data_IF_703979452597
#
_entry.id   IF_703979452597
#
_cell.length_a   1.000
_cell.length_b   1.000
_cell.length_c   1.000
_cell.angle_alpha   90.00
_cell.angle_beta   90.00
_cell.angle_gamma   90.00
#
_symmetry.space_group_name_H-M   'P 1'
#
loop_
_entity.id
_entity.type
_entity.pdbx_description
1 polymer ?
#
# COMPACT_ATOMS: atom_id res chain seq x y z
N UNK A 1 40.25 -68.45 0.24
CA UNK A 1 39.52 -67.14 0.46
C UNK A 1 39.17 -66.85 -0.57
N UNK A 2 37.60 -66.91 -0.47
CA UNK A 2 37.21 -65.60 -1.56
C UNK A 2 37.29 -65.23 -3.41
N UNK A 3 36.84 -66.28 -4.07
CA UNK A 3 35.92 -65.79 -4.98
C UNK A 3 36.78 -65.13 -6.25
N UNK A 4 37.38 -65.45 -7.44
CA UNK A 4 36.50 -66.12 -8.31
C UNK A 4 35.36 -65.39 -9.13
N UNK A 5 35.75 -65.26 -10.75
CA UNK A 5 34.85 -65.10 -11.76
C UNK A 5 34.01 -63.92 -12.18
N UNK A 6 35.08 -63.74 -12.98
CA UNK A 6 33.93 -63.05 -14.61
C UNK A 6 33.44 -61.60 -14.78
N UNK A 7 34.24 -60.90 -15.30
CA UNK A 7 33.43 -60.07 -16.52
C UNK A 7 34.51 -59.76 -17.03
N UNK A 8 35.06 -60.53 -18.62
CA UNK A 8 35.04 -59.68 -20.10
C UNK A 8 34.13 -58.73 -20.80
N UNK A 9 34.56 -58.67 -21.56
CA UNK A 9 33.73 -57.48 -22.99
C UNK A 9 33.25 -56.55 -22.58
N UNK A 10 33.77 -54.99 -22.44
CA UNK A 10 34.60 -54.27 -24.01
C UNK A 10 33.07 -53.65 -24.16
N UNK A 11 33.78 -52.35 -25.37
CA UNK A 11 34.54 -51.31 -25.23
C UNK A 11 33.85 -50.15 -26.21
N UNK A 12 34.42 -48.91 -25.94
CA UNK A 12 34.92 -47.84 -26.51
C UNK A 12 33.13 -47.13 -27.76
N UNK A 13 33.09 -45.96 -26.96
CA UNK A 13 33.62 -44.81 -28.38
C UNK A 13 33.79 -43.69 -27.76
N UNK A 14 35.20 -43.38 -28.02
CA UNK A 14 35.48 -41.81 -27.50
C UNK A 14 35.27 -40.66 -28.60
N UNK A 15 35.33 -39.48 -28.31
CA UNK A 15 35.73 -38.05 -29.00
C UNK A 15 34.38 -37.59 -29.60
N UNK A 16 33.79 -36.83 -29.27
CA UNK A 16 33.09 -35.47 -29.64
C UNK A 16 32.72 -34.13 -29.10
N UNK A 17 33.77 -33.58 -28.68
CA UNK A 17 33.34 -31.99 -28.61
C UNK A 17 32.48 -31.58 -27.52
N UNK A 18 33.41 -31.16 -26.41
CA UNK A 18 32.83 -30.04 -25.11
C UNK A 18 32.43 -28.41 -25.74
N UNK A 19 31.38 -27.91 -25.63
CA UNK A 19 31.18 -26.74 -25.55
C UNK A 19 29.67 -26.52 -24.72
N UNK A 20 29.81 -25.51 -23.98
CA UNK A 20 28.59 -25.10 -22.48
C UNK A 20 27.70 -25.44 -23.56
N UNK A 21 26.44 -25.95 -22.71
CA UNK A 21 26.05 -25.14 -21.49
C UNK A 21 24.80 -26.05 -20.90
N UNK A 22 24.98 -27.19 -20.14
CA UNK A 22 23.83 -27.90 -19.70
C UNK A 22 24.23 -28.68 -18.23
N UNK A 23 25.26 -27.45 -16.88
CA UNK A 23 25.66 -28.03 -15.67
C UNK A 23 25.58 -26.93 -15.25
N UNK A 24 24.60 -25.86 -15.28
CA UNK A 24 24.45 -25.12 -13.85
C UNK A 24 23.04 -25.00 -14.23
N UNK A 25 21.84 -25.28 -13.35
CA UNK A 25 21.71 -25.71 -12.14
C UNK A 25 20.46 -26.09 -11.77
N UNK A 26 21.04 -27.62 -10.90
CA UNK A 26 20.26 -28.26 -10.70
C UNK A 26 20.69 -28.03 -8.78
N UNK A 27 20.49 -26.27 -8.62
CA UNK A 27 20.42 -25.67 -7.25
C UNK A 27 18.98 -26.28 -6.56
N UNK A 28 19.36 -26.97 -5.59
CA UNK A 28 18.18 -26.81 -4.51
C UNK A 28 17.32 -25.33 -4.78
N UNK A 29 16.07 -25.33 -5.12
CA UNK A 29 15.37 -24.57 -5.11
C UNK A 29 14.78 -24.16 -4.26
N UNK A 30 15.46 -23.62 -3.14
CA UNK A 30 14.14 -22.98 -2.03
C UNK A 30 13.55 -21.96 -2.63
N UNK A 31 11.94 -22.78 -2.78
CA UNK A 31 10.87 -22.02 -2.96
C UNK A 31 10.54 -21.62 -1.63
N UNK A 32 9.63 -19.78 -1.81
CA UNK A 32 9.10 -19.70 -0.67
C UNK A 32 7.83 -20.65 -0.33
N UNK A 33 7.56 -20.80 1.23
CA UNK A 33 6.75 -21.82 1.75
C UNK A 33 5.20 -21.04 0.85
N UNK A 34 4.83 -21.98 -0.12
CA UNK A 34 3.44 -22.23 -0.75
C UNK A 34 2.32 -22.25 0.37
N UNK A 35 1.59 -21.55 0.54
CA UNK A 35 0.12 -22.02 1.55
C UNK A 35 -1.05 -22.13 0.26
N UNK A 36 -1.80 -23.19 0.53
CA UNK A 36 -2.98 -23.82 -0.02
C UNK A 36 -2.51 -24.64 -1.07
N UNK A 37 -3.96 -24.79 -1.85
CA UNK A 37 -3.62 -25.68 -3.36
C UNK A 37 -3.10 -25.25 -4.57
N UNK A 38 -3.44 -24.29 -4.87
CA UNK A 38 -2.81 -23.47 -5.60
C UNK A 38 -1.21 -23.40 -6.19
N UNK A 39 -0.67 -22.94 -4.57
CA UNK A 39 0.69 -22.93 -4.02
C UNK A 39 1.06 -24.15 -4.62
N UNK A 40 0.83 -25.33 -3.75
CA UNK A 40 1.59 -26.55 -4.53
C UNK A 40 1.77 -27.36 -5.70
N UNK A 41 0.51 -26.68 -6.43
CA UNK A 41 0.56 -27.06 -7.64
C UNK A 41 1.39 -26.32 -8.53
N UNK A 42 1.84 -24.96 -8.38
CA UNK A 42 2.64 -23.92 -8.89
C UNK A 42 4.22 -24.42 -8.91
N UNK A 43 4.44 -25.10 -7.76
CA UNK A 43 5.55 -25.23 -7.20
C UNK A 43 5.81 -26.22 -7.64
N UNK A 44 5.35 -27.06 -7.88
CA UNK A 44 5.70 -28.48 -8.58
C UNK A 44 5.42 -28.45 -10.07
N UNK A 45 4.91 -27.63 -10.74
CA UNK A 45 5.26 -26.98 -12.16
C UNK A 45 6.12 -26.20 -12.40
N UNK A 46 7.03 -25.31 -11.62
CA UNK A 46 8.09 -24.94 -11.68
C UNK A 46 8.92 -25.31 -11.61
N UNK A 47 9.41 -26.59 -10.44
CA UNK A 47 10.42 -27.66 -10.13
C UNK A 47 10.22 -28.54 -11.76
N UNK A 48 9.36 -28.63 -12.15
CA UNK A 48 8.73 -29.79 -13.48
C UNK A 48 9.77 -28.79 -14.25
N UNK A 49 9.16 -27.35 -14.89
CA UNK A 49 9.60 -26.87 -15.86
C UNK A 49 11.21 -26.17 -16.11
N UNK A 50 11.67 -26.06 -14.56
CA UNK A 50 13.08 -26.14 -14.35
C UNK A 50 14.15 -27.42 -14.91
N UNK A 51 13.29 -28.69 -14.34
CA UNK A 51 13.95 -29.72 -14.55
C UNK A 51 13.83 -30.10 -16.07
N UNK A 52 13.35 -29.69 -17.07
CA UNK A 52 12.81 -29.78 -18.37
C UNK A 52 13.57 -28.80 -18.77
N UNK A 53 14.50 -27.71 -18.52
CA UNK A 53 14.89 -26.49 -19.09
C UNK A 53 14.23 -26.01 -19.90
N UNK A 54 12.16 -25.82 -19.67
CA UNK A 54 11.40 -24.93 -20.83
C UNK A 54 10.94 -24.25 -19.97
N UNK A 55 11.34 -23.69 -18.75
CA UNK A 55 10.39 -22.34 -18.01
C UNK A 55 10.12 -21.34 -18.97
N UNK A 56 11.17 -20.75 -19.94
CA UNK A 56 10.37 -19.57 -20.40
C UNK A 56 9.23 -19.75 -21.57
N UNK A 57 9.57 -21.00 -21.95
CA UNK A 57 7.82 -21.28 -23.05
C UNK A 57 6.95 -21.69 -21.87
N UNK A 58 7.02 -22.37 -20.93
CA UNK A 58 5.76 -22.99 -20.14
C UNK A 58 5.22 -21.73 -19.64
N UNK A 59 5.87 -20.63 -19.69
CA UNK A 59 5.38 -19.15 -18.88
C UNK A 59 4.88 -18.66 -20.00
N UNK A 60 5.45 -18.85 -20.85
CA UNK A 60 4.33 -17.92 -22.47
C UNK A 60 3.53 -18.69 -22.04
N UNK A 61 3.23 -20.34 -22.35
CA UNK A 61 1.92 -20.98 -22.58
C UNK A 61 1.07 -20.40 -21.79
N UNK A 62 1.32 -20.64 -20.54
CA UNK A 62 0.52 -20.17 -19.19
C UNK A 62 -0.41 -19.10 -19.09
N UNK A 63 0.63 -17.85 -20.17
CA UNK A 63 -0.16 -16.35 -19.69
C UNK A 63 -1.00 -16.46 -21.25
N UNK A 64 -0.60 -17.38 -22.19
CA UNK A 64 -1.65 -17.33 -23.44
C UNK A 64 -3.12 -18.05 -23.21
N UNK A 65 -2.79 -19.26 -22.10
CA UNK A 65 -3.96 -19.49 -21.88
C UNK A 65 -4.75 -18.99 -21.00
N UNK A 66 -3.95 -18.32 -20.17
CA UNK A 66 -4.76 -17.12 -19.49
C UNK A 66 -5.14 -16.20 -20.18
N UNK A 67 -4.62 -16.00 -20.88
CA UNK A 67 -5.04 -14.76 -21.94
C UNK A 67 -6.53 -15.13 -22.43
N UNK A 68 -6.85 -16.51 -23.18
CA UNK A 68 -7.96 -17.06 -23.67
C UNK A 68 -8.97 -17.63 -22.16
N UNK A 69 -8.66 -17.90 -21.27
CA UNK A 69 -10.05 -17.34 -20.40
C UNK A 69 -10.54 -16.15 -19.86
N UNK A 70 -9.85 -15.26 -20.06
CA UNK A 70 -10.00 -13.64 -20.10
C UNK A 70 -10.84 -13.35 -21.17
N UNK A 71 -10.60 -14.07 -22.48
CA UNK A 71 -11.31 -13.32 -24.19
C UNK A 71 -12.57 -14.19 -24.26
N UNK A 72 -12.49 -15.50 -23.90
CA UNK A 72 -13.26 -15.89 -23.86
C UNK A 72 -14.13 -17.01 -22.75
N UNK A 73 -15.55 -16.11 -22.70
CA UNK A 73 -16.51 -16.45 -21.67
C UNK A 73 -16.71 -17.66 -22.00
N UNK A 74 -16.86 -18.49 -22.70
CA UNK A 74 -17.57 -20.12 -23.19
C UNK A 74 -15.85 -21.16 -22.71
N UNK A 75 -14.74 -20.47 -22.74
CA UNK A 75 -13.63 -21.03 -22.15
C UNK A 75 -13.85 -21.35 -21.03
N UNK A 76 -13.70 -19.86 -20.41
CA UNK A 76 -13.80 -19.88 -19.18
C UNK A 76 -15.17 -20.45 -18.11
N UNK A 77 -16.39 -21.10 -19.15
CA UNK A 77 -17.83 -21.73 -18.30
C UNK A 77 -17.24 -23.23 -18.65
N UNK A 78 -16.66 -23.88 -19.38
CA UNK A 78 -16.36 -24.96 -19.98
C UNK A 78 -14.96 -25.31 -18.65
N UNK A 79 -13.97 -24.77 -18.47
CA UNK A 79 -13.01 -24.78 -17.64
C UNK A 79 -13.67 -25.05 -16.47
N UNK A 80 -14.52 -24.14 -16.13
CA UNK A 80 -14.78 -24.20 -14.40
C UNK A 80 -16.12 -24.80 -14.15
N UNK A 81 -16.63 -25.34 -15.38
CA UNK A 81 -18.20 -26.26 -15.25
C UNK A 81 -17.81 -27.30 -14.50
N UNK A 82 -18.40 -28.18 -13.19
CA UNK A 82 -18.00 -29.40 -12.66
C UNK A 82 -18.90 -30.72 -13.29
N UNK A 83 -19.80 -30.13 -14.42
CA UNK A 83 -21.06 -31.03 -14.72
C UNK A 83 -20.60 -31.56 -15.89
N UNK A 84 -19.47 -31.20 -16.37
CA UNK A 84 -18.55 -31.61 -18.17
C UNK A 84 -18.08 -32.82 -17.30
N UNK A 85 -18.24 -33.81 -17.80
CA UNK A 85 -17.05 -35.45 -17.96
C UNK A 85 -15.69 -34.86 -18.41
N UNK A 86 -14.83 -35.45 -17.19
CA UNK A 86 -13.65 -35.62 -17.39
C UNK A 86 -12.76 -35.31 -18.84
N UNK A 87 -13.06 -36.58 -19.04
CA UNK A 87 -12.49 -37.10 -20.61
C UNK A 87 -13.27 -36.13 -21.58
N UNK A 88 -13.84 -35.36 -21.71
CA UNK A 88 -14.34 -34.08 -22.27
C UNK A 88 -13.51 -33.26 -22.16
N UNK A 89 -13.30 -32.78 -20.94
CA UNK A 89 -12.43 -31.61 -20.62
C UNK A 89 -11.14 -31.76 -21.00
N UNK A 90 -10.65 -33.02 -21.10
CA UNK A 90 -9.35 -33.41 -21.06
C UNK A 90 -8.99 -33.39 -22.62
N UNK A 91 -9.46 -33.83 -23.64
CA UNK A 91 -9.31 -33.86 -24.75
C UNK A 91 -10.09 -32.56 -25.79
N UNK A 92 -10.79 -31.72 -24.56
CA UNK A 92 -10.73 -30.12 -25.36
C UNK A 92 -9.85 -29.45 -25.05
N UNK A 93 -9.03 -29.32 -23.79
CA UNK A 93 -7.80 -28.95 -23.48
C UNK A 93 -7.00 -29.39 -24.16
N UNK A 94 -6.55 -30.74 -23.93
CA UNK A 94 -5.31 -31.18 -25.26
C UNK A 94 -5.60 -30.52 -26.44
N UNK A 95 -6.63 -30.48 -27.09
CA UNK A 95 -6.66 -30.24 -28.32
C UNK A 95 -6.57 -28.85 -28.93
N UNK A 96 -6.58 -28.06 -27.65
CA UNK A 96 -6.35 -26.37 -27.69
C UNK A 96 -4.72 -26.08 -27.87
N UNK A 97 -4.45 -26.94 -26.36
CA UNK A 97 -2.91 -26.97 -26.26
C UNK A 97 -2.06 -27.34 -27.11
N UNK A 98 -2.29 -28.63 -27.95
CA UNK A 98 -1.75 -28.81 -29.52
C UNK A 98 -2.26 -28.16 -30.21
N UNK A 99 -3.13 -27.04 -30.99
CA UNK A 99 -3.02 -26.09 -31.54
C UNK A 99 -2.28 -25.13 -31.07
N UNK A 100 -2.02 -24.84 -30.04
CA UNK A 100 -1.21 -23.74 -29.83
C UNK A 100 0.25 -24.13 -29.66
N UNK A 101 0.70 -25.40 -29.84
CA UNK A 101 1.99 -26.02 -29.90
C UNK A 101 2.73 -26.24 -28.33
N UNK A 102 2.13 -26.01 -27.24
CA UNK A 102 2.11 -26.35 -26.20
C UNK A 102 2.84 -27.43 -25.79
N UNK A 103 4.51 -27.27 -24.57
CA UNK A 103 5.09 -28.31 -24.45
C UNK A 103 4.29 -29.36 -23.88
N UNK A 104 5.47 -30.42 -24.04
CA UNK A 104 4.43 -31.78 -22.62
C UNK A 104 4.24 -31.66 -21.79
N UNK A 105 4.99 -30.81 -20.44
CA UNK A 105 4.83 -30.05 -19.57
C UNK A 105 4.05 -29.74 -18.94
N UNK A 106 3.35 -28.86 -19.82
CA UNK A 106 2.29 -28.08 -19.77
C UNK A 106 1.23 -29.14 -20.20
N UNK A 107 1.23 -29.59 -21.00
CA UNK A 107 -0.40 -30.64 -21.40
C UNK A 107 -0.49 -31.43 -20.27
N UNK A 108 0.56 -32.14 -19.72
CA UNK A 108 0.61 -33.20 -18.79
C UNK A 108 0.05 -32.39 -17.30
N UNK A 109 0.58 -31.26 -17.37
CA UNK A 109 -0.06 -30.12 -16.15
C UNK A 109 -1.51 -30.10 -16.32
N UNK A 110 -2.27 -29.78 -17.45
CA UNK A 110 -3.69 -29.64 -17.85
C UNK A 110 -4.62 -30.85 -17.80
N UNK A 111 -3.69 -32.26 -17.61
CA UNK A 111 -4.42 -33.17 -17.67
C UNK A 111 -4.10 -33.70 -16.36
N UNK A 112 -3.26 -33.38 -15.43
CA UNK A 112 -3.44 -33.80 -14.04
C UNK A 112 -4.60 -32.54 -13.37
N UNK A 113 -4.62 -31.32 -13.64
CA UNK A 113 -5.50 -30.38 -13.19
C UNK A 113 -6.84 -30.97 -13.51
N UNK A 114 -6.91 -31.67 -14.64
CA UNK A 114 -8.51 -32.35 -15.38
C UNK A 114 -8.94 -33.52 -14.01
N UNK A 115 -7.87 -34.22 -13.86
CA UNK A 115 -8.16 -35.14 -13.12
C UNK A 115 -8.24 -35.09 -11.83
N UNK A 116 -7.93 -34.30 -10.80
CA UNK A 116 -8.03 -33.63 -9.87
C UNK A 116 -9.21 -32.91 -9.51
N UNK A 117 -9.69 -32.93 -11.00
CA UNK A 117 -11.40 -31.75 -10.62
C UNK A 117 -10.68 -30.20 -10.48
N UNK A 118 -9.39 -29.85 -10.57
CA UNK A 118 -8.54 -28.65 -10.18
C UNK A 118 -8.83 -27.61 -11.06
N UNK A 119 -9.14 -27.56 -12.23
CA UNK A 119 -9.27 -27.02 -13.38
C UNK A 119 -10.11 -25.06 -12.99
N UNK A 120 -10.80 -25.27 -12.26
CA UNK A 120 -11.26 -24.14 -11.81
C UNK A 120 -10.16 -23.33 -11.12
N UNK A 121 -9.11 -23.80 -10.69
CA UNK A 121 -8.27 -23.13 -9.83
C UNK A 121 -6.93 -22.91 -10.93
N UNK A 122 -7.32 -22.92 -12.11
CA UNK A 122 -5.96 -23.13 -13.21
C UNK A 122 -5.59 -21.47 -13.03
N UNK A 123 -6.07 -20.42 -13.33
CA UNK A 123 -6.38 -19.42 -13.02
C UNK A 123 -5.13 -18.55 -12.00
N UNK A 124 -5.43 -18.98 -10.33
CA UNK A 124 -4.83 -19.28 -9.43
C UNK A 124 -3.49 -19.95 -9.36
N UNK A 125 -3.35 -20.68 -9.88
CA UNK A 125 -2.55 -21.06 -10.24
C UNK A 125 -1.22 -20.90 -11.03
N UNK A 126 -1.64 -20.17 -12.35
CA UNK A 126 -1.02 -19.64 -13.23
C UNK A 126 -0.13 -18.62 -12.47
N UNK A 127 -1.02 -17.57 -11.43
CA UNK A 127 -0.72 -16.49 -10.70
C UNK A 127 0.31 -16.73 -9.95
N UNK A 128 -0.08 -17.76 -8.98
CA UNK A 128 1.00 -17.91 -8.38
C UNK A 128 2.21 -18.80 -8.61
N UNK A 129 2.37 -19.38 -9.95
CA UNK A 129 3.57 -20.30 -11.27
C UNK A 129 4.45 -18.84 -11.47
N UNK A 130 3.70 -17.42 -11.78
CA UNK A 130 4.38 -16.03 -11.80
C UNK A 130 5.15 -15.61 -11.07
N UNK A 131 4.46 -15.84 -9.77
CA UNK A 131 4.88 -15.06 -8.51
C UNK A 131 6.07 -15.60 -8.30
N UNK A 132 5.96 -17.18 -8.35
CA UNK A 132 7.37 -18.28 -8.40
C UNK A 132 8.49 -17.68 -9.30
N UNK A 133 8.00 -17.52 -10.63
CA UNK A 133 9.09 -17.07 -11.00
C UNK A 133 9.84 -15.90 -11.35
N UNK A 134 8.75 -14.78 -10.60
CA UNK A 134 9.75 -13.80 -10.64
C UNK A 134 10.23 -13.22 -9.02
N UNK A 135 10.00 -13.96 -8.22
CA UNK A 135 10.49 -14.16 -7.01
C UNK A 135 12.41 -14.88 -7.50
N UNK A 136 11.85 -16.02 -8.23
CA UNK A 136 13.61 -16.63 -8.31
C UNK A 136 14.08 -16.17 -9.33
N UNK A 137 13.78 -15.23 -10.69
CA UNK A 137 14.44 -13.94 -10.96
C UNK A 137 15.12 -12.63 -10.13
N UNK A 138 14.64 -12.69 -8.83
CA UNK A 138 14.91 -11.98 -7.93
C UNK A 138 14.12 -10.02 -8.17
N UNK A 139 13.14 -10.59 -9.16
CA UNK A 139 11.86 -9.73 -9.50
C UNK A 139 11.20 -9.01 -8.35
N UNK A 140 11.35 -8.10 -7.61
CA UNK A 140 9.87 -8.16 -6.68
C UNK A 140 8.63 -6.69 -7.77
N UNK A 141 7.37 -7.41 -7.57
CA UNK A 141 6.60 -6.64 -8.56
C UNK A 141 5.98 -5.42 -7.14
N UNK A 142 5.92 -4.31 -7.53
CA UNK A 142 5.52 -3.39 -6.50
C UNK A 142 4.12 -2.61 -7.45
N UNK A 143 3.26 -2.62 -6.92
CA UNK A 143 2.05 -1.60 -7.78
C UNK A 143 1.70 -0.56 -6.87
N UNK A 144 1.87 0.55 -7.18
CA UNK A 144 1.72 1.95 -6.57
C UNK A 144 0.45 2.30 -7.55
N UNK A 145 -0.83 2.85 -6.44
CA UNK A 145 -2.14 3.21 -6.61
C UNK A 145 -2.14 4.75 -6.57
N UNK A 146 -2.46 5.98 -7.23
CA UNK A 146 -1.87 7.54 -7.03
C UNK A 146 -3.22 8.36 -7.51
N UNK A 147 -3.62 8.97 -7.12
CA UNK A 147 -5.34 9.77 -7.74
C UNK A 147 -4.50 10.18 -8.95
N UNK A 148 -3.47 10.96 -9.53
CA UNK A 148 -3.20 11.10 -10.73
C UNK A 148 -2.04 10.18 -11.28
N UNK A 149 -1.67 10.30 -12.56
CA UNK A 149 -0.88 9.79 -12.98
C UNK A 149 0.73 10.07 -12.65
N UNK A 150 1.59 9.29 -12.12
CA UNK A 150 3.38 9.62 -11.61
C UNK A 150 3.97 10.66 -12.54
N UNK A 151 4.78 11.69 -11.94
CA UNK A 151 5.60 12.10 -13.04
C UNK A 151 7.08 11.00 -12.98
N UNK A 152 7.97 11.45 -13.82
CA UNK A 152 9.35 10.48 -13.83
C UNK A 152 10.41 10.97 -12.17
N UNK A 153 9.95 11.73 -12.19
CA UNK A 153 10.88 12.63 -10.98
C UNK A 153 10.44 11.69 -9.45
N UNK A 154 8.58 11.49 -9.34
CA UNK A 154 8.16 10.98 -8.65
C UNK A 154 8.35 9.31 -8.47
N UNK A 155 8.45 8.88 -9.73
CA UNK A 155 8.83 7.35 -9.91
C UNK A 155 9.87 6.90 -9.40
N UNK A 156 10.60 8.10 -9.96
CA UNK A 156 12.39 7.65 -9.75
C UNK A 156 12.16 7.83 -7.76
N UNK A 157 11.76 8.87 -6.93
CA UNK A 157 11.67 9.12 -5.54
C UNK A 157 11.32 7.93 -5.34
N UNK A 158 9.84 7.64 -5.44
CA UNK A 158 9.51 6.05 -4.84
C UNK A 158 10.12 4.86 -4.77
N UNK A 159 11.21 4.63 -6.19
CA UNK A 159 12.33 3.64 -6.53
C UNK A 159 13.15 3.78 -5.61
N UNK A 160 13.79 4.75 -5.02
CA UNK A 160 15.07 5.06 -3.75
C UNK A 160 14.46 4.62 -2.73
N UNK A 161 13.09 5.69 -2.29
CA UNK A 161 12.22 5.23 -1.21
C UNK A 161 11.76 3.39 -0.74
N UNK A 162 11.85 2.61 -2.02
CA UNK A 162 11.47 1.15 -2.01
C UNK A 162 13.09 0.37 -1.81
N UNK A 163 14.05 0.84 -2.16
CA UNK A 163 14.96 0.22 -2.20
C UNK A 163 15.68 -0.26 -0.93
N UNK A 164 15.81 0.59 0.17
CA UNK A 164 15.93 -0.28 1.25
C UNK A 164 15.28 -1.27 1.77
N UNK A 165 13.81 -1.06 1.21
CA UNK A 165 13.40 -2.15 1.98
C UNK A 165 13.32 -3.56 0.84
N UNK A 166 13.94 -4.05 -0.09
CA UNK A 166 14.62 -4.83 -1.16
C UNK A 166 15.50 -5.44 -0.37
N UNK A 167 15.72 -7.19 -0.56
CA UNK A 167 16.55 -7.64 -0.23
C UNK A 167 17.59 -7.35 -1.13
N UNK A 168 19.25 -7.74 -0.68
CA UNK A 168 20.51 -7.52 -1.74
C UNK A 168 20.52 -8.49 -2.86
N UNK A 169 19.97 -8.02 -4.08
CA UNK A 169 20.27 -8.18 -5.53
C UNK A 169 19.13 -8.55 -6.23
N UNK A 170 17.77 -7.78 -5.59
CA UNK A 170 17.08 -8.17 -6.15
C UNK A 170 15.95 -6.70 -7.10
N UNK A 171 15.76 -6.93 -8.09
CA UNK A 171 15.06 -5.92 -8.93
C UNK A 171 13.67 -5.54 -8.78
N UNK A 172 13.43 -4.27 -8.66
CA UNK A 172 12.42 -3.73 -8.57
C UNK A 172 11.46 -3.14 -9.74
N UNK A 173 10.19 -4.10 -10.05
CA UNK A 173 9.34 -3.61 -11.06
C UNK A 173 8.19 -2.97 -10.97
N UNK A 174 8.12 -1.43 -11.35
CA UNK A 174 6.84 -0.77 -10.61
C UNK A 174 5.79 -0.75 -11.74
N UNK A 175 4.56 -1.13 -10.84
CA UNK A 175 3.42 -1.34 -11.74
C UNK A 175 2.42 -0.31 -11.47
N UNK A 176 2.22 1.17 -12.39
CA UNK A 176 1.48 1.99 -12.09
C UNK A 176 -0.19 1.62 -12.32
N UNK A 177 -0.67 2.20 -11.28
CA UNK A 177 -2.35 2.34 -11.43
C UNK A 177 -2.79 3.80 -10.83
N UNK A 178 -3.88 4.39 -11.62
CA UNK A 178 -4.67 5.51 -11.11
C UNK A 178 -6.06 5.10 -11.19
N UNK A 179 -6.54 5.81 -9.76
CA UNK A 179 -7.96 5.17 -9.31
C UNK A 179 -8.19 6.79 -8.79
N UNK A 180 -8.90 7.63 -9.42
CA UNK A 180 -9.63 8.56 -9.20
C UNK A 180 -10.17 8.62 -7.88
N UNK A 181 -10.52 7.98 -7.01
CA UNK A 181 -11.32 7.69 -5.82
C UNK A 181 -10.14 8.05 -4.63
N UNK A 182 -9.16 7.81 -4.97
CA UNK A 182 -7.97 8.29 -4.24
C UNK A 182 -8.00 9.93 -4.22
N UNK A 183 -8.59 10.79 -3.33
CA UNK A 183 -8.33 12.36 -3.51
C UNK A 183 -6.74 12.96 -3.57
N UNK A 184 -5.85 11.27 -3.13
CA UNK A 184 -4.44 12.17 -2.76
C UNK A 184 -3.38 10.98 -2.24
N UNK A 185 -2.07 11.37 -2.44
CA UNK A 185 -1.75 10.02 -1.45
C UNK A 185 -0.92 8.53 -2.61
N UNK A 186 -0.22 8.19 -1.67
CA UNK A 186 0.43 6.88 -2.93
C UNK A 186 -0.08 5.55 -2.09
N UNK A 187 -0.55 4.82 -2.72
CA UNK A 187 -0.90 2.92 -1.76
C UNK A 187 0.05 2.43 -2.38
N UNK A 188 0.99 2.19 -1.76
CA UNK A 188 1.97 1.21 -2.67
C UNK A 188 1.58 -1.00 -2.05
N UNK A 189 1.74 -1.37 -2.75
CA UNK A 189 1.38 -2.90 -2.65
C UNK A 189 2.49 -3.87 -2.88
N UNK A 190 3.18 -4.73 -2.27
CA UNK A 190 4.54 -5.17 -2.81
C UNK A 190 4.62 -6.62 -1.81
N UNK A 191 3.95 -7.67 -2.53
CA UNK A 191 3.34 -8.80 -2.23
C UNK A 191 2.46 -8.76 -0.87
N UNK A 192 3.11 -9.26 0.07
CA UNK A 192 2.41 -9.38 1.63
C UNK A 192 2.79 -7.79 2.38
N UNK A 193 3.78 -6.48 2.05
CA UNK A 193 3.52 -5.47 2.59
C UNK A 193 3.36 -4.71 1.91
N UNK A 194 1.86 -3.90 2.44
CA UNK A 194 1.21 -3.22 1.79
C UNK A 194 1.58 -1.72 2.54
N UNK A 195 1.76 -0.87 2.13
CA UNK A 195 2.09 0.65 2.65
C UNK A 195 0.46 1.64 2.11
N UNK A 196 -0.28 2.02 2.74
CA UNK A 196 -1.29 3.03 2.37
C UNK A 196 -0.97 4.42 2.98
N UNK A 197 -0.75 5.12 2.51
CA UNK A 197 -0.06 6.35 2.57
C UNK A 197 -1.23 7.39 1.84
N UNK A 198 -2.51 7.26 1.61
CA UNK A 198 -3.40 7.80 0.64
C UNK A 198 -3.88 8.92 1.89
N UNK A 199 -4.49 10.23 1.57
CA UNK A 199 -5.43 10.63 2.59
C UNK A 199 -6.41 10.40 3.05
N UNK A 200 -7.14 9.71 2.00
CA UNK A 200 -8.03 8.58 2.16
C UNK A 200 -8.14 7.84 3.81
N UNK A 201 -7.12 7.51 3.95
CA UNK A 201 -6.89 5.95 4.70
C UNK A 201 -6.04 6.84 6.00
N UNK A 202 -5.26 8.16 5.82
CA UNK A 202 -5.16 9.03 6.89
C UNK A 202 -6.03 9.12 7.76
N UNK A 203 -7.50 10.12 6.48
CA UNK A 203 -8.64 10.20 7.30
C UNK A 203 -9.62 9.40 8.06
N UNK A 204 -9.47 8.37 7.40
CA UNK A 204 -10.18 6.98 8.43
C UNK A 204 -9.63 6.60 9.53
N UNK A 205 -8.24 6.51 9.37
CA UNK A 205 -7.18 6.61 10.46
C UNK A 205 -7.41 7.51 11.89
N UNK A 206 -7.72 8.44 11.29
CA UNK A 206 -8.20 9.66 11.91
C UNK A 206 -9.68 9.44 12.68
N UNK A 207 -10.16 9.52 11.82
CA UNK A 207 -11.80 8.73 11.95
C UNK A 207 -11.80 7.74 13.08
N UNK A 208 -10.86 6.55 12.82
CA UNK A 208 -11.02 5.63 13.42
C UNK A 208 -10.50 5.85 15.05
N UNK A 209 -9.30 6.52 15.13
CA UNK A 209 -8.59 7.27 15.89
C UNK A 209 -9.51 7.85 17.10
N UNK A 210 -10.73 8.71 16.71
CA UNK A 210 -11.65 9.62 17.25
C UNK A 210 -12.46 8.76 17.48
N UNK A 211 -13.21 7.76 16.77
CA UNK A 211 -14.25 6.32 16.96
C UNK A 211 -13.86 5.42 18.30
N UNK A 212 -12.13 5.24 18.21
CA UNK A 212 -11.59 4.29 19.30
C UNK A 212 -11.10 5.34 20.78
N UNK A 213 -11.26 6.90 20.54
CA UNK A 213 -10.91 7.62 21.58
C UNK A 213 -12.45 7.68 22.11
N UNK A 214 -13.29 7.95 21.73
CA UNK A 214 -15.06 7.73 21.91
C UNK A 214 -15.11 6.66 21.65
N UNK A 215 -15.65 5.72 23.09
CA UNK A 215 -15.87 4.32 22.84
C UNK A 215 -17.05 4.23 21.95
N UNK A 216 -16.88 3.37 20.95
CA UNK A 216 -18.15 2.90 19.95
C UNK A 216 -18.52 1.73 20.68
N UNK A 217 -19.85 2.29 21.61
CA UNK A 217 -20.66 1.45 21.84
C UNK A 217 -21.69 1.42 20.14
N UNK A 218 -21.60 -0.16 20.08
CA UNK A 218 -22.75 -0.74 19.03
C UNK A 218 -23.18 -1.80 19.79
N UNK A 219 -24.73 -2.06 19.59
CA UNK A 219 -25.68 -1.11 19.50
C UNK A 219 -26.84 -1.62 20.98
N UNK A 220 -26.52 -0.87 22.05
CA UNK A 220 -28.26 -0.49 22.84
C UNK A 220 -28.40 0.62 22.92
N UNK A 221 -29.54 0.81 21.85
CA UNK A 221 -30.16 2.10 22.12
C UNK A 221 -30.27 2.96 23.30
N UNK A 222 -29.85 4.29 23.65
CA UNK A 222 -30.73 5.53 23.90
C UNK A 222 -30.28 6.34 22.97
N UNK A 223 -31.46 7.64 23.12
CA UNK A 223 -32.18 8.28 22.98
C UNK A 223 -30.91 9.82 21.99
N UNK A 224 -31.78 9.70 20.82
CA UNK A 224 -31.15 10.60 19.31
C UNK A 224 -30.45 12.23 19.87
N UNK A 225 -30.93 12.33 20.90
CA UNK A 225 -30.97 13.96 21.22
C UNK A 225 -29.83 14.12 21.80
N UNK A 226 -28.99 13.73 22.55
CA UNK A 226 -27.88 13.78 23.17
C UNK A 226 -26.51 13.69 22.30
N UNK A 227 -26.11 13.01 21.47
CA UNK A 227 -25.26 13.17 20.10
C UNK A 227 -25.62 14.19 19.60
N UNK A 228 -26.56 14.56 18.93
CA UNK A 228 -26.39 15.85 18.28
C UNK A 228 -26.23 16.89 18.53
N UNK A 229 -26.04 17.37 20.09
CA UNK A 229 -25.54 18.50 20.54
C UNK A 229 -24.21 18.49 20.89
N UNK A 230 -23.09 17.03 21.03
CA UNK A 230 -21.93 17.07 20.88
C UNK A 230 -20.95 16.70 19.47
N UNK A 231 -21.65 16.52 18.81
CA UNK A 231 -20.75 16.23 17.54
C UNK A 231 -20.88 17.68 16.50
N UNK A 232 -22.20 18.38 17.36
CA UNK A 232 -22.04 20.14 16.80
C UNK A 232 -21.67 20.88 17.35
N UNK A 233 -21.05 20.50 18.67
CA UNK A 233 -20.18 21.74 19.17
C UNK A 233 -18.76 21.29 19.20
N UNK A 234 -18.32 20.05 18.42
CA UNK A 234 -16.47 19.91 18.02
C UNK A 234 -17.07 20.40 15.99
N UNK A 235 -18.28 20.27 15.37
CA UNK A 235 -17.74 21.05 14.69
C UNK A 235 -17.80 22.70 14.48
N UNK A 236 -18.51 22.89 15.78
CA UNK A 236 -18.38 24.30 15.36
C UNK A 236 -16.70 25.06 15.84
N UNK A 237 -15.94 24.15 16.77
CA UNK A 237 -14.69 24.48 17.04
C UNK A 237 -13.49 24.18 15.26
N UNK A 238 -14.27 22.72 15.26
CA UNK A 238 -13.55 22.81 13.68
C UNK A 238 -13.56 23.94 12.59
N UNK A 239 -15.09 24.21 12.54
CA UNK A 239 -15.34 25.71 11.63
C UNK A 239 -14.61 26.82 12.08
N UNK A 240 -14.87 27.24 13.15
CA UNK A 240 -14.11 28.53 13.56
C UNK A 240 -11.90 27.92 13.45
N UNK A 241 -11.72 27.18 13.90
CA UNK A 241 -10.20 26.86 13.59
C UNK A 241 -9.95 26.78 11.61
N UNK A 242 -10.86 26.56 10.93
CA UNK A 242 -10.67 26.39 9.56
C UNK A 242 -11.17 27.89 9.08
N UNK A 243 -11.45 28.64 9.55
CA UNK A 243 -11.82 30.12 9.36
C UNK A 243 -11.14 31.10 9.55
N UNK A 244 -10.28 30.76 10.68
CA UNK A 244 -9.12 31.13 11.20
C UNK A 244 -7.49 31.11 10.24
N UNK A 245 -7.36 29.85 10.20
CA UNK A 245 -6.54 29.48 9.00
C UNK A 245 -6.08 30.28 7.71
N UNK A 246 -7.38 30.08 7.09
CA UNK A 246 -8.25 30.64 5.73
C UNK A 246 -8.02 31.74 5.95
N UNK A 247 -8.10 32.72 6.79
CA UNK A 247 -8.00 34.15 7.09
C UNK A 247 -6.61 34.44 7.12
N UNK A 248 -5.67 33.63 8.48
CA UNK A 248 -4.86 34.02 7.88
C UNK A 248 -3.71 33.95 7.03
N UNK A 249 -4.17 32.73 6.22
CA UNK A 249 -3.27 32.39 5.07
C UNK A 249 -3.59 33.87 4.18
N UNK A 250 -4.60 33.99 3.92
CA UNK A 250 -5.42 35.05 2.66
C UNK A 250 -4.38 36.11 3.25
N UNK A 251 -4.76 36.73 4.38
CA UNK A 251 -4.36 37.86 4.81
C UNK A 251 -3.14 38.72 5.04
N UNK A 252 -2.52 37.59 5.14
CA UNK A 252 -0.61 37.15 5.87
C UNK A 252 0.20 36.69 5.26
N UNK A 253 -0.16 35.15 5.19
CA UNK A 253 1.06 34.35 4.43
C UNK A 253 0.83 34.68 2.91
N UNK A 254 0.02 34.88 2.23
CA UNK A 254 0.08 35.21 1.12
C UNK A 254 0.77 36.24 0.46
N UNK A 255 0.43 37.39 0.94
CA UNK A 255 1.33 39.04 0.75
C UNK A 255 2.87 38.63 0.84
N UNK A 256 3.39 37.98 2.03
CA UNK A 256 4.82 37.42 2.87
C UNK A 256 4.83 36.38 1.15
N UNK A 257 4.21 35.53 1.08
CA UNK A 257 4.73 34.62 -0.31
C UNK A 257 4.76 35.56 -1.51
N UNK A 258 3.94 36.82 -1.71
CA UNK A 258 4.21 37.51 -3.39
C UNK A 258 5.65 38.46 -2.84
N UNK A 259 5.69 38.55 -1.67
CA UNK A 259 7.09 39.22 -1.43
C UNK A 259 8.32 38.82 -1.98
N UNK A 260 7.76 37.43 -0.96
CA UNK A 260 9.33 36.41 -1.43
C UNK A 260 9.29 36.13 -2.61
N UNK A 261 8.54 35.92 -3.98
CA UNK A 261 8.77 35.21 -4.93
C UNK A 261 9.24 36.60 -5.95
N UNK A 262 8.64 37.80 -5.25
CA UNK A 262 9.07 38.72 -6.28
C UNK A 262 10.78 39.31 -5.83
N UNK A 263 11.08 38.93 -4.82
CA UNK A 263 12.54 38.84 -3.92
C UNK A 263 13.28 37.99 -5.43
N UNK A 264 12.80 36.38 -5.22
CA UNK A 264 13.82 35.75 -6.02
C UNK A 264 13.64 36.06 -7.76
N UNK A 265 12.68 36.62 -8.18
CA UNK A 265 12.67 36.82 -9.43
C UNK A 265 13.80 37.64 -9.76
N UNK A 266 14.11 39.04 -8.45
CA UNK A 266 15.06 39.88 -8.79
C UNK A 266 16.36 39.43 -8.55
N UNK A 267 16.68 38.47 -7.76
CA UNK A 267 17.84 37.12 -7.45
C UNK A 267 18.14 36.47 -8.83
N UNK A 268 17.31 36.30 -9.84
CA UNK A 268 18.17 35.69 -11.16
C UNK A 268 18.56 37.01 -12.15
N UNK A 269 17.91 38.13 -11.73
CA UNK A 269 18.52 38.76 -12.17
C UNK A 269 20.34 39.50 -12.36
N UNK A 270 20.27 39.00 -10.92
CA UNK A 270 21.73 39.80 -10.06
C UNK A 270 22.52 38.89 -10.06
N UNK A 271 21.92 37.45 -9.56
CA UNK A 271 23.24 36.64 -9.27
C UNK A 271 24.20 35.90 -10.33
N UNK A 272 25.53 36.38 -10.08
CA UNK A 272 26.56 36.06 -10.98
C UNK A 272 26.78 34.67 -11.00
N UNK A 273 26.53 33.62 -9.96
CA UNK A 273 26.94 32.31 -9.98
C UNK A 273 25.44 31.59 -9.17
N UNK A 274 25.48 29.88 -9.64
CA UNK A 274 24.43 29.45 -9.00
C UNK A 274 24.77 29.44 -7.50
N UNK A 275 25.86 29.47 -6.89
CA UNK A 275 25.47 29.35 -5.35
C UNK A 275 25.31 30.87 -4.62
N UNK A 276 25.48 31.93 -5.29
CA UNK A 276 24.95 33.22 -5.21
C UNK A 276 23.92 33.62 -5.12
N UNK A 277 23.05 32.50 -6.33
CA UNK A 277 21.30 32.53 -6.77
C UNK A 277 20.66 31.90 -5.55
N UNK A 278 21.57 30.62 -5.02
CA UNK A 278 20.84 29.75 -3.85
C UNK A 278 20.64 30.89 -2.88
N UNK A 279 21.64 31.67 -2.35
CA UNK A 279 21.85 32.10 -1.06
C UNK A 279 21.05 33.05 -1.14
N UNK A 280 20.78 34.04 -2.18
CA UNK A 280 19.51 35.24 -2.14
C UNK A 280 17.93 34.58 -2.21
N UNK A 281 18.12 33.33 -2.66
CA UNK A 281 16.62 33.21 -2.90
C UNK A 281 16.70 32.24 -1.31
N UNK A 282 17.25 32.14 -1.05
CA UNK A 282 16.89 31.53 0.80
C UNK A 282 16.57 32.42 1.75
N UNK A 283 17.62 33.61 1.53
CA UNK A 283 17.11 35.33 2.46
C UNK A 283 15.80 35.48 2.06
N UNK A 284 15.18 35.11 0.85
CA UNK A 284 13.95 35.62 0.24
C UNK A 284 12.80 34.56 0.89
N UNK A 285 13.16 33.56 1.14
CA UNK A 285 12.12 32.68 1.17
C UNK A 285 11.76 32.69 3.26
N UNK A 286 12.88 32.94 3.55
CA UNK A 286 13.49 32.53 5.51
C UNK A 286 12.17 33.16 5.99
N UNK A 287 11.57 34.67 5.66
CA UNK A 287 10.77 35.18 6.19
C UNK A 287 9.70 34.14 6.39
N UNK A 288 9.28 33.47 4.99
CA UNK A 288 7.99 32.81 4.72
C UNK A 288 7.90 31.23 5.77
N UNK A 289 8.70 31.25 5.75
CA UNK A 289 9.66 29.72 6.50
C UNK A 289 9.29 30.13 7.93
N UNK A 290 9.96 31.09 8.21
CA UNK A 290 9.39 31.44 9.85
C UNK A 290 7.89 31.58 10.32
N UNK A 291 7.31 32.34 9.16
CA UNK A 291 6.08 32.23 9.61
C UNK A 291 5.51 31.20 9.66
N UNK A 292 5.86 30.25 8.61
CA UNK A 292 4.97 28.56 8.74
C UNK A 292 5.09 28.21 10.18
N UNK A 293 6.30 28.11 10.47
CA UNK A 293 7.03 27.12 11.80
C UNK A 293 5.75 28.05 12.66
N UNK A 294 6.42 29.72 12.84
CA UNK A 294 5.01 30.08 14.01
C UNK A 294 3.41 29.78 14.07
N UNK A 295 3.25 29.99 12.92
CA UNK A 295 1.74 29.02 12.68
C UNK A 295 1.59 28.02 12.91
N UNK A 296 2.25 26.84 12.78
CA UNK A 296 2.23 25.16 12.95
C UNK A 296 2.21 25.16 14.79
N UNK A 297 3.21 25.80 15.09
CA UNK A 297 3.68 25.65 16.54
C UNK A 297 2.45 26.32 17.33
N UNK A 298 1.95 27.30 16.99
CA UNK A 298 0.54 27.87 17.86
C UNK A 298 -0.49 26.95 17.93
N UNK A 299 -0.86 26.28 16.27
CA UNK A 299 -2.07 25.70 16.10
C UNK A 299 -1.20 23.68 16.91
N UNK A 300 -0.51 23.56 17.05
CA UNK A 300 0.17 22.38 18.06
C UNK A 300 -0.36 22.49 19.80
N UNK A 301 0.54 23.81 19.90
CA UNK A 301 0.27 23.79 21.46
C UNK A 301 -1.31 24.38 21.58
N UNK A 302 -2.39 24.39 20.51
CA UNK A 302 -3.71 24.56 20.83
C UNK A 302 -4.39 23.32 20.72
N UNK A 303 -3.78 22.72 19.90
CA UNK A 303 -4.34 20.95 19.71
C UNK A 303 -3.70 20.47 21.42
N UNK A 304 -2.69 20.34 21.51
CA UNK A 304 -2.05 19.68 23.10
C UNK A 304 -2.54 20.18 24.08
N UNK A 305 -3.28 21.88 24.12
CA UNK A 305 -4.01 21.76 25.26
C UNK A 305 -5.41 21.38 25.21
N UNK A 306 -6.23 21.17 24.14
CA UNK A 306 -7.46 20.49 23.92
C UNK A 306 -7.47 19.41 24.26
N UNK A 307 -6.47 18.66 23.67
CA UNK A 307 -6.22 16.95 24.12
C UNK A 307 -6.13 16.95 25.66
N UNK A 308 -5.18 17.37 26.03
CA UNK A 308 -5.36 17.12 27.62
C UNK A 308 -6.27 17.26 28.40
N UNK A 309 -7.44 18.40 27.89
CA UNK A 309 -9.00 18.70 28.30
C UNK A 309 -9.38 17.41 28.29
N UNK A 310 -9.78 16.81 27.20
CA UNK A 310 -10.14 15.93 27.11
C UNK A 310 -9.62 14.71 28.07
N UNK A 311 -8.36 14.44 28.08
CA UNK A 311 -7.95 13.53 28.51
C UNK A 311 -8.19 13.54 30.05
N UNK A 312 -8.25 14.73 30.56
CA UNK A 312 -9.10 14.68 32.01
C UNK A 312 -10.29 14.39 32.28
N UNK A 313 -10.73 14.75 30.78
CA UNK A 313 -12.50 13.69 31.02
C UNK A 313 -12.43 12.81 30.94
N UNK A 314 -11.75 11.76 30.08
CA UNK A 314 -11.53 10.34 30.66
C UNK A 314 -11.38 10.00 31.61
N UNK A 315 -10.44 10.81 32.94
CA UNK A 315 -9.92 9.80 33.51
C UNK A 315 -11.10 10.06 34.59
N UNK A 316 -11.88 11.81 34.49
CA UNK A 316 -12.95 11.52 34.89
C UNK A 316 -13.92 10.64 34.77
N UNK A 317 -14.03 10.32 33.64
CA UNK A 317 -15.19 9.11 33.13
C UNK A 317 -15.42 7.87 33.99
N UNK A 318 -13.19 7.71 33.96
CA UNK A 318 -12.58 5.78 34.36
C UNK A 318 -13.13 6.15 35.93
N UNK A 319 -13.37 7.03 36.76
CA UNK A 319 -13.21 7.00 37.95
C UNK A 319 -14.46 6.96 38.87
N UNK A 320 -15.38 6.97 37.25
CA UNK A 320 -17.04 6.48 38.15
C UNK A 320 -16.79 4.98 37.59
N UNK A 321 -16.31 4.62 37.09
CA UNK A 321 -16.45 2.96 36.29
C UNK A 321 -15.87 1.91 37.59
N UNK A 322 -15.98 0.95 38.10
CA UNK A 322 -16.44 -0.11 39.37
C UNK A 322 -15.23 -0.85 38.86
N UNK A 323 -14.70 -1.90 39.65
CA UNK A 323 -13.66 -2.96 39.27
C UNK A 323 -14.11 -3.73 37.98
N UNK A 324 -15.27 -4.18 38.04
CA UNK A 324 -16.30 -5.33 37.15
C UNK A 324 -17.66 -4.39 36.40
N UNK A 325 -17.35 -3.13 35.72
CA UNK A 325 -18.24 -2.26 35.26
C UNK A 325 -19.40 -3.00 34.41
N UNK A 326 -21.05 -2.67 35.19
CA UNK A 326 -22.01 -2.85 34.20
C UNK A 326 -21.99 -1.76 33.37
N UNK A 327 -23.47 -2.39 32.40
CA UNK A 327 -23.63 -1.82 30.97
C UNK A 327 -24.17 -0.28 31.46
N UNK A 328 -24.59 -0.10 32.36
CA UNK A 328 -25.33 1.39 33.14
C UNK A 328 -24.24 2.00 33.73
N UNK A 329 -22.83 1.55 34.42
CA UNK A 329 -21.61 2.31 35.01
C UNK A 329 -21.30 2.81 33.23
N UNK A 330 -21.00 1.92 31.88
CA UNK A 330 -20.21 2.34 31.06
C UNK A 330 -21.24 3.23 30.01
N UNK A 331 -22.74 3.28 30.24
CA UNK A 331 -23.51 4.24 29.37
C UNK A 331 -23.15 5.20 30.21
N UNK A 332 -23.44 5.51 31.44
CA UNK A 332 -23.10 6.68 32.49
C UNK A 332 -21.49 7.48 32.17
N UNK A 333 -20.77 6.58 32.36
CA UNK A 333 -19.54 7.48 32.19
C UNK A 333 -19.20 7.74 30.80
N UNK A 334 -19.34 7.15 29.50
CA UNK A 334 -19.73 7.28 28.50
C UNK A 334 -20.79 9.03 27.71
N UNK A 335 -21.56 8.98 28.66
CA UNK A 335 -22.20 10.11 28.99
C UNK A 335 -21.46 11.30 29.27
N UNK A 336 -21.41 11.55 30.60
CA UNK A 336 -20.42 12.37 31.11
C UNK A 336 -19.07 12.84 30.53
N UNK A 337 -18.69 11.55 29.85
CA UNK A 337 -17.47 12.00 28.89
C UNK A 337 -17.71 12.95 27.47
N UNK A 338 -19.07 12.68 27.07
CA UNK A 338 -19.37 13.44 26.03
C UNK A 338 -19.95 14.56 25.71
N UNK A 339 -20.43 15.10 27.49
CA UNK A 339 -20.79 16.25 27.81
C UNK A 339 -19.55 17.26 28.33
N UNK A 340 -18.61 15.90 29.26
CA UNK A 340 -17.06 16.64 29.27
C UNK A 340 -16.33 17.31 28.39
N UNK A 341 -16.03 16.82 26.90
CA UNK A 341 -15.73 16.89 25.45
C UNK A 341 -16.38 17.79 25.10
N UNK A 342 -17.44 17.98 25.14
CA UNK A 342 -18.73 19.15 24.16
C UNK A 342 -18.27 20.75 25.21
N UNK A 343 -18.01 20.40 26.46
CA UNK A 343 -17.25 21.63 27.35
C UNK A 343 -16.61 22.08 26.68
N UNK A 344 -14.96 21.29 26.94
CA UNK A 344 -13.68 21.72 26.37
C UNK A 344 -13.66 21.70 25.43
N UNK A 345 -14.63 21.18 24.26
CA UNK A 345 -14.54 21.88 22.99
C UNK A 345 -15.29 23.51 23.19
N UNK A 346 -16.19 23.61 23.99
CA UNK A 346 -16.53 24.92 23.55
C UNK A 346 -15.93 26.13 24.27
N UNK A 347 -15.47 25.61 25.16
CA UNK A 347 -13.97 26.93 25.98
C UNK A 347 -13.28 27.06 25.05
N UNK A 348 -12.74 25.94 24.23
CA UNK A 348 -11.47 26.20 23.14
C UNK A 348 -12.19 26.83 22.01
N UNK A 349 -13.71 26.96 21.42
CA UNK A 349 -13.58 27.30 20.59
C UNK A 349 -14.03 29.54 21.54
N UNK A 350 -14.11 29.54 22.07
CA UNK A 350 -14.12 30.73 22.68
C UNK A 350 -12.81 31.41 22.65
N UNK A 351 -11.84 30.48 22.83
CA UNK A 351 -10.82 30.94 22.65
C UNK A 351 -9.97 30.79 21.37
N UNK A 352 -10.16 30.13 20.41
CA UNK A 352 -9.86 30.71 18.83
C UNK A 352 -9.36 32.24 18.27
N UNK A 353 -10.12 33.01 18.65
CA UNK A 353 -10.41 34.13 18.35
C UNK A 353 -9.22 35.07 19.27
N UNK A 354 -8.66 34.81 20.20
CA UNK A 354 -7.44 35.20 20.70
C UNK A 354 -5.84 34.69 20.13
N UNK A 355 -6.33 33.39 19.95
CA UNK A 355 -5.13 32.56 19.33
C UNK A 355 -4.96 33.35 17.99
N UNK A 356 -5.70 33.72 17.13
CA UNK A 356 -5.82 34.35 15.75
C UNK A 356 -5.31 36.08 16.30
N UNK A 357 -5.76 36.34 17.28
CA UNK A 357 -4.95 37.55 17.01
C UNK A 357 -3.15 37.61 17.83
N UNK A 358 -3.03 36.59 18.50
CA UNK A 358 -1.38 36.67 18.85
C UNK A 358 -0.77 35.83 18.15
N UNK A 359 -1.40 35.07 17.08
CA UNK A 359 -0.55 34.63 15.74
C UNK A 359 -0.72 36.18 14.78
N UNK A 360 -1.69 37.07 14.60
CA UNK A 360 -1.14 38.12 13.54
C UNK A 360 -0.26 39.32 14.31
N UNK A 361 0.15 39.61 15.52
CA UNK A 361 0.56 39.95 15.95
C UNK A 361 2.15 39.59 15.88
N UNK A 362 2.04 38.00 16.14
CA UNK A 362 3.88 37.61 15.32
C UNK A 362 4.01 37.94 14.06
N UNK A 363 3.20 37.44 13.54
CA UNK A 363 3.26 37.33 11.72
C UNK A 363 3.18 38.37 11.48
N UNK A 364 3.03 40.04 11.89
CA UNK A 364 3.69 41.39 11.45
C UNK A 364 4.76 41.74 12.08
N UNK A 365 5.29 41.24 13.14
CA UNK A 365 6.86 41.28 13.13
C UNK A 365 7.47 40.40 12.95
N UNK A 366 7.07 39.12 11.96
CA UNK A 366 7.95 38.53 11.02
C UNK A 366 8.36 39.31 9.57
N UNK A 367 7.02 39.86 9.33
CA UNK A 367 6.91 40.80 7.98
C UNK A 367 7.74 42.01 8.21
N UNK A 368 7.36 42.70 9.09
CA UNK A 368 8.49 44.27 9.42
C UNK A 368 10.24 43.71 9.33
#
# INVERSE_FOLDING_TARGET
MLRQAAKRLAPQVAAAGTRGVAAAAAAKVKLPPQHGVPGRYAAALYMAAVKAGTLPKVEEELGQVASLMGQSKDFSSFVSDPSVPRATKIEGLTSVLSKMGATDVTKNFVGLLSDNNRLSELGRIVAKFEEIAADQRGEVAAQVTTAEGLSREEADAIQRGLAPLLKPGQKLTLTEQVDPSIIGGVILSMGDKFVDMSVLARVKKLKQIVRDAVPSAQPAKPAPIAQMSAEQRADGLRKAMEEMVNSLERQHVRPMQKEAYTCMAACCDKAGTQQDLQQCCGGCEQKVMVAQQVINAELRAFQERLQRCVQRCQDKAQEQLSATPSEKEIAAAQGSLAECAANCAGEYQKQVPKVSKDLISRLQQIRK
#
